data_IF_403985230261
#
_entry.id   IF_403985230261
#
_cell.length_a   1.000
_cell.length_b   1.000
_cell.length_c   1.000
_cell.angle_alpha   90.00
_cell.angle_beta   90.00
_cell.angle_gamma   90.00
#
_symmetry.space_group_name_H-M   'P 1'
#
loop_
_entity.id
_entity.type
_entity.pdbx_description
1 polymer ?
#
# COMPACT_ATOMS: atom_id res chain seq x y z
N UNK A 1 9.95 -1.38 12.84
CA UNK A 1 10.67 -0.49 11.74
C UNK A 1 9.87 -0.61 10.82
N UNK A 2 10.18 0.55 9.90
CA UNK A 2 9.44 0.79 8.65
C UNK A 2 9.25 -0.76 7.69
N UNK A 3 9.89 -1.19 7.73
CA UNK A 3 10.29 -2.86 6.42
C UNK A 3 9.41 -3.57 7.71
N UNK A 4 9.00 -3.82 9.08
CA UNK A 4 7.90 -4.65 10.02
C UNK A 4 6.63 -4.20 9.49
N UNK A 5 5.92 -2.64 8.95
CA UNK A 5 5.12 -2.28 9.15
C UNK A 5 4.61 -2.42 7.39
N UNK A 6 5.61 -2.51 6.68
CA UNK A 6 5.19 -2.92 5.40
C UNK A 6 5.07 -3.84 4.94
N UNK A 7 6.09 -4.73 5.63
CA UNK A 7 5.67 -6.54 5.48
C UNK A 7 4.64 -7.25 6.00
N UNK A 8 4.13 -6.50 6.83
CA UNK A 8 2.14 -6.98 7.64
C UNK A 8 1.30 -6.79 6.59
N UNK A 9 1.80 -5.77 5.76
CA UNK A 9 0.58 -5.96 4.75
C UNK A 9 0.53 -7.12 3.74
N UNK A 10 2.26 -8.08 3.44
CA UNK A 10 1.76 -8.86 2.61
C UNK A 10 1.20 -10.26 2.67
N UNK A 11 1.15 -10.78 3.71
CA UNK A 11 0.02 -11.58 4.25
C UNK A 11 -1.46 -11.81 3.90
N UNK A 12 -1.58 -10.48 3.86
CA UNK A 12 -3.19 -9.99 3.69
C UNK A 12 -3.77 -8.79 2.81
N UNK A 13 -2.71 -8.97 1.91
CA UNK A 13 -3.09 -8.21 0.77
C UNK A 13 -4.37 -8.43 0.23
N UNK A 14 -5.21 -9.70 -0.23
CA UNK A 14 -6.49 -10.28 -0.69
C UNK A 14 -7.64 -8.96 0.50
N UNK A 15 -7.05 -9.59 1.57
CA UNK A 15 -8.40 -8.58 2.43
C UNK A 15 -8.28 -7.13 2.34
N UNK A 16 -7.01 -6.50 1.84
CA UNK A 16 -7.17 -5.03 1.71
C UNK A 16 -7.41 -4.65 0.01
N UNK A 17 -7.28 -5.80 -0.84
CA UNK A 17 -7.98 -5.29 -2.33
C UNK A 17 -9.36 -5.64 -2.45
N UNK A 18 -9.65 -6.40 -1.40
CA UNK A 18 -11.41 -6.61 -1.42
C UNK A 18 -12.01 -5.19 -0.91
N UNK A 19 -11.35 -4.27 0.11
CA UNK A 19 -11.74 -3.29 0.55
C UNK A 19 -11.72 -1.86 -0.89
N UNK A 20 -10.58 -1.91 -1.75
CA UNK A 20 -10.34 -0.92 -2.12
C UNK A 20 -11.22 -1.00 -3.52
N UNK A 21 -12.17 -1.07 -3.69
CA UNK A 21 -13.07 -1.16 -4.74
C UNK A 21 -13.37 -2.65 -5.53
N UNK A 22 -14.01 -2.93 -6.29
CA UNK A 22 -14.42 -3.47 -7.21
C UNK A 22 -13.77 -3.21 -8.46
N UNK A 23 -13.25 -3.91 -9.32
CA UNK A 23 -12.70 -3.99 -10.74
C UNK A 23 -11.34 -3.25 -10.76
N UNK A 24 -10.87 -3.28 -9.75
CA UNK A 24 -9.82 -2.58 -9.22
C UNK A 24 -8.30 -3.29 -10.18
N UNK A 25 -8.55 -4.71 -10.64
CA UNK A 25 -7.44 -5.35 -11.17
C UNK A 25 -8.00 -4.52 -13.11
N UNK A 26 -8.31 -4.30 -13.24
CA UNK A 26 -8.54 -3.02 -14.34
C UNK A 26 -7.33 -2.37 -14.49
N UNK A 27 -7.14 -1.91 -13.03
CA UNK A 27 -6.06 -0.74 -13.24
C UNK A 27 -4.63 -1.22 -12.34
N UNK A 28 -4.66 -2.19 -11.57
CA UNK A 28 -3.44 -2.89 -10.83
C UNK A 28 -3.08 -3.69 -11.74
N UNK A 29 -2.38 -3.90 -12.92
CA UNK A 29 -1.80 -4.52 -14.08
C UNK A 29 -0.37 -4.75 -14.02
N UNK A 30 0.50 -4.05 -13.17
CA UNK A 30 1.73 -3.75 -13.00
C UNK A 30 2.39 -2.87 -14.26
N UNK A 31 1.77 -2.18 -15.01
CA UNK A 31 1.88 -1.00 -15.80
C UNK A 31 1.42 0.41 -15.48
N UNK A 32 1.99 1.21 -16.17
CA UNK A 32 1.56 2.82 -16.38
C UNK A 32 1.95 3.13 -14.55
N UNK A 33 2.56 3.04 -13.98
CA UNK A 33 3.00 3.37 -12.50
C UNK A 33 1.80 2.69 -11.45
N UNK A 34 1.44 1.71 -11.89
CA UNK A 34 1.24 0.05 -10.79
C UNK A 34 1.44 -0.75 -10.86
N UNK A 35 1.77 -1.47 -9.36
CA UNK A 35 1.82 -2.60 -9.02
C UNK A 35 0.67 -4.01 -9.72
N UNK A 36 1.35 -4.79 -10.14
CA UNK A 36 0.12 -6.03 -10.40
C UNK A 36 -0.50 -6.30 -9.07
N UNK A 37 -2.27 -6.58 -8.98
CA UNK A 37 -2.48 -6.86 -8.39
C UNK A 37 -2.32 -8.49 -7.47
N UNK A 38 -1.66 -9.24 -8.34
CA UNK A 38 -1.40 -10.65 -7.78
C UNK A 38 0.72 -10.15 -6.74
N UNK A 39 0.73 -9.43 -7.02
CA UNK A 39 2.26 -9.37 -6.55
C UNK A 39 2.07 -7.99 -5.46
N UNK A 40 2.72 -7.99 -4.28
CA UNK A 40 2.88 -7.62 -3.36
C UNK A 40 4.48 -6.33 -3.40
N UNK A 41 4.97 -5.73 -3.60
CA UNK A 41 6.10 -4.89 -2.84
C UNK A 41 6.46 -3.46 -2.50
N UNK A 42 7.33 -3.10 -1.81
CA UNK A 42 7.50 -1.63 -1.74
C UNK A 42 8.71 -1.18 -1.30
N UNK A 43 9.04 0.12 -1.57
CA UNK A 43 10.18 0.68 -2.44
C UNK A 43 10.28 2.30 -1.75
N UNK A 44 11.46 2.24 -1.71
CA UNK A 44 11.72 3.64 -1.57
C UNK A 44 11.93 4.88 -2.98
N UNK A 45 11.12 5.60 -3.04
CA UNK A 45 10.64 6.77 -4.31
C UNK A 45 10.19 5.21 -5.33
N UNK A 46 9.63 4.54 -4.93
CA UNK A 46 9.24 3.55 -6.45
C UNK A 46 7.73 3.36 -6.33
N UNK A 47 7.56 4.12 -7.79
CA UNK A 47 5.96 4.38 -8.28
C UNK A 47 5.65 2.73 -9.04
N UNK A 48 6.32 1.89 -9.19
CA UNK A 48 5.85 0.40 -9.69
C UNK A 48 5.21 -0.45 -8.33
N UNK A 49 5.84 0.31 -6.97
CA UNK A 49 5.36 -0.74 -5.65
C UNK A 49 3.53 -0.34 -5.51
N UNK A 50 3.56 -1.86 -4.63
CA UNK A 50 2.30 -1.61 -3.48
C UNK A 50 2.25 -0.68 -2.63
N UNK A 51 2.99 -0.62 -2.16
CA UNK A 51 3.60 0.98 -0.92
C UNK A 51 4.88 1.54 -1.39
N UNK A 52 4.36 3.27 -1.56
CA UNK A 52 5.97 3.97 -1.57
C UNK A 52 6.43 4.61 -0.53
N UNK A 53 7.64 4.61 -0.28
CA UNK A 53 7.98 5.35 0.44
C UNK A 53 8.66 6.42 -0.23
N UNK A 54 8.46 7.50 0.31
CA UNK A 54 8.73 8.95 -0.41
C UNK A 54 9.95 9.44 0.35
N UNK A 55 10.87 10.02 -1.13
CA UNK A 55 12.19 10.00 -0.66
C UNK A 55 12.41 11.25 0.96
N UNK A 56 11.02 11.90 0.74
CA UNK A 56 11.59 12.74 2.21
C UNK A 56 11.58 12.01 3.21
N UNK A 57 10.82 10.85 3.42
CA UNK A 57 10.47 9.87 4.76
C UNK A 57 12.33 9.74 4.41
N UNK A 58 12.79 8.94 3.90
CA UNK A 58 14.54 8.88 4.04
C UNK A 58 15.29 9.83 4.32
N UNK A 59 15.38 11.07 3.70
CA UNK A 59 15.87 12.18 4.06
C UNK A 59 15.96 12.59 5.09
N UNK A 60 14.77 12.76 5.69
CA UNK A 60 14.19 13.58 7.01
C UNK A 60 14.69 12.43 8.23
N UNK A 61 15.28 11.25 7.89
CA UNK A 61 15.56 10.40 9.38
C UNK A 61 14.42 9.51 9.36
N UNK A 62 13.82 9.20 8.38
CA UNK A 62 12.94 7.83 8.79
C UNK A 62 12.04 8.80 9.19
N UNK A 63 11.23 9.56 9.39
CA UNK A 63 10.02 10.56 9.48
C UNK A 63 8.97 10.93 8.31
N UNK A 64 8.21 11.14 8.60
CA UNK A 64 7.16 10.71 7.54
C UNK A 64 6.59 10.12 7.25
N UNK A 65 5.36 9.47 6.14
CA UNK A 65 4.57 8.55 5.83
C UNK A 65 5.26 7.23 5.10
N UNK A 66 4.15 6.85 4.89
CA UNK A 66 4.04 5.80 3.59
C UNK A 66 2.60 6.17 2.55
N UNK A 67 2.85 5.10 1.27
CA UNK A 67 1.56 5.99 0.63
C UNK A 67 1.44 4.49 -0.47
N UNK A 68 0.04 3.85 0.49
CA UNK A 68 -0.47 2.67 -0.13
C UNK A 68 -0.83 3.10 -1.73
N UNK A 69 -0.28 2.40 -2.55
CA UNK A 69 -0.82 2.99 -4.12
C UNK A 69 -1.91 2.05 -4.39
N UNK A 70 -2.64 0.97 -3.76
CA UNK A 70 -3.59 0.19 -4.64
C UNK A 70 -4.75 0.38 -3.77
N UNK A 71 -5.37 1.45 -3.49
CA UNK A 71 -6.68 1.76 -3.27
C UNK A 71 -7.05 2.63 -4.62
N UNK A 72 -8.45 2.24 -5.47
CA UNK A 72 -9.06 2.93 -6.77
C UNK A 72 -9.36 4.42 -6.29
N UNK A 73 -9.71 5.08 -7.08
CA UNK A 73 -10.76 5.98 -7.27
C UNK A 73 -11.78 6.43 -6.31
N UNK A 74 -12.97 5.07 -6.55
CA UNK A 74 -13.75 4.83 -5.95
C UNK A 74 -14.32 3.74 -4.70
N UNK A 75 -13.01 3.98 -4.31
CA UNK A 75 -12.51 3.28 -2.96
C UNK A 75 -13.33 4.09 -1.76
N UNK A 76 -14.27 3.33 -0.95
CA UNK A 76 -14.28 3.51 0.36
C UNK A 76 -13.99 4.20 1.10
N UNK A 77 -13.08 5.86 1.39
CA UNK A 77 -12.31 5.92 2.75
C UNK A 77 -12.07 5.59 3.42
N UNK A 78 -13.29 5.28 4.76
CA UNK A 78 -13.31 4.30 5.75
C UNK A 78 -13.07 3.05 5.66
N UNK A 79 -13.72 2.48 4.59
CA UNK A 79 -13.21 0.86 4.54
C UNK A 79 -11.27 1.04 4.82
N UNK A 80 -10.79 1.67 3.68
CA UNK A 80 -9.56 1.38 3.24
C UNK A 80 -8.82 1.99 4.79
N UNK A 81 -9.27 2.89 5.94
CA UNK A 81 -8.37 3.25 6.54
C UNK A 81 -8.40 2.66 7.30
N UNK A 82 -9.78 2.04 8.19
CA UNK A 82 -9.95 0.58 8.52
C UNK A 82 -9.00 -0.39 8.80
N UNK A 83 -9.35 -0.99 7.48
CA UNK A 83 -7.80 -1.94 6.98
C UNK A 83 -6.44 -1.55 7.17
N UNK A 84 -6.25 -0.66 7.24
CA UNK A 84 -4.84 0.26 7.04
C UNK A 84 -4.91 -0.22 8.73
N UNK A 85 -4.95 0.44 9.42
CA UNK A 85 -5.06 0.74 11.16
C UNK A 85 -4.99 -0.71 11.61
N UNK A 86 -5.84 -2.24 11.42
CA UNK A 86 -6.07 -3.14 11.77
C UNK A 86 -4.61 -4.00 11.31
N UNK A 87 -3.94 -3.58 9.91
CA UNK A 87 -2.75 -4.51 9.71
C UNK A 87 -1.31 -3.87 10.43
N UNK A 88 -1.50 -2.66 10.35
CA UNK A 88 -0.49 -1.67 11.09
C UNK A 88 -0.45 -2.21 12.97
N UNK A 89 -1.90 -2.14 13.40
CA UNK A 89 -2.16 -2.43 15.09
C UNK A 89 -1.42 -4.02 14.70
N UNK A 90 -0.92 -4.86 14.68
CA UNK A 90 -0.38 -6.34 14.69
C UNK A 90 1.02 -6.12 14.50
N UNK A 91 1.81 -4.74 14.43
CA UNK A 91 3.19 -5.06 14.46
C UNK A 91 3.80 -3.56 15.05
N UNK A 92 2.40 -2.75 15.41
CA UNK A 92 3.16 -1.10 15.91
C UNK A 92 3.45 -1.51 17.37
#
# INVERSE_FOLDING_TARGET
TYEKICKAFAPVVKEHIEVYCADNHLRLTGKHETQSIDQFSFGVSDRGASIRIPIATVENGWKGWLEDRRPNSAADPYKVAARIIKTVKTVS
#
